data_IF_410270056947
#
_entry.id   IF_410270056947
#
_cell.length_a   1.000
_cell.length_b   1.000
_cell.length_c   1.000
_cell.angle_alpha   90.00
_cell.angle_beta   90.00
_cell.angle_gamma   90.00
#
_symmetry.space_group_name_H-M   'P 1'
#
loop_
_entity.id
_entity.type
_entity.pdbx_description
1 polymer ?
#
# COMPACT_ATOMS: atom_id res chain seq x y z
N UNK A 1 -40.18 26.27 -66.59
CA UNK A 1 -39.36 27.45 -66.42
C UNK A 1 -39.72 28.77 -66.84
N UNK A 2 -40.22 30.09 -65.88
CA UNK A 2 -40.60 31.23 -66.70
C UNK A 2 -39.65 32.00 -66.08
N UNK A 3 -38.67 32.87 -66.67
CA UNK A 3 -37.95 34.44 -66.31
C UNK A 3 -38.00 35.39 -64.95
N UNK A 4 -36.60 35.05 -64.52
CA UNK A 4 -36.22 36.40 -64.29
C UNK A 4 -36.81 37.54 -64.35
N UNK A 5 -36.41 38.69 -63.59
CA UNK A 5 -37.11 40.43 -63.75
C UNK A 5 -38.42 40.54 -63.05
N UNK A 6 -38.68 40.83 -62.24
CA UNK A 6 -39.31 42.48 -61.73
C UNK A 6 -38.93 42.93 -60.19
N UNK A 7 -38.23 44.42 -60.30
CA UNK A 7 -38.58 45.43 -59.33
C UNK A 7 -37.58 45.64 -57.90
N UNK A 8 -36.78 45.49 -58.41
CA UNK A 8 -35.74 46.60 -57.68
C UNK A 8 -36.61 48.05 -57.39
N UNK A 9 -37.29 48.45 -56.51
CA UNK A 9 -37.68 49.54 -55.97
C UNK A 9 -38.17 49.53 -54.43
N UNK A 10 -36.87 49.68 -53.55
CA UNK A 10 -37.17 50.40 -52.27
C UNK A 10 -36.08 50.46 -51.36
N UNK A 11 -35.03 51.43 -51.92
CA UNK A 11 -34.17 52.44 -51.17
C UNK A 11 -34.72 54.06 -51.23
N UNK A 12 -34.46 54.77 -50.18
CA UNK A 12 -35.24 55.91 -49.56
C UNK A 12 -36.44 56.08 -48.61
N UNK A 13 -36.26 56.12 -47.61
CA UNK A 13 -36.63 57.02 -46.76
C UNK A 13 -37.00 56.58 -45.09
N UNK A 14 -36.07 56.13 -44.95
CA UNK A 14 -35.57 56.64 -42.93
C UNK A 14 -34.35 57.34 -42.59
N UNK A 15 -34.25 58.34 -42.65
CA UNK A 15 -34.93 59.69 -41.39
C UNK A 15 -33.48 59.02 -40.40
N UNK A 16 -32.81 59.95 -40.39
CA UNK A 16 -31.63 60.25 -39.53
C UNK A 16 -32.77 60.93 -38.29
N UNK A 17 -32.25 59.52 -37.25
CA UNK A 17 -32.33 60.07 -35.88
C UNK A 17 -31.16 59.87 -35.47
N UNK A 18 -30.61 60.84 -34.54
CA UNK A 18 -29.44 61.22 -34.00
C UNK A 18 -29.17 60.46 -32.57
N UNK A 19 -28.70 59.01 -32.94
CA UNK A 19 -28.04 58.08 -32.05
C UNK A 19 -27.06 58.36 -31.11
N UNK A 20 -27.53 59.32 -30.02
CA UNK A 20 -26.73 59.74 -28.87
C UNK A 20 -26.03 58.30 -28.34
N UNK A 21 -24.83 57.63 -29.13
CA UNK A 21 -23.91 56.55 -28.63
C UNK A 21 -24.04 56.56 -27.13
N UNK A 22 -24.54 55.65 -26.20
CA UNK A 22 -23.56 55.78 -24.92
C UNK A 22 -22.10 55.50 -24.67
N UNK A 23 -21.73 56.62 -23.80
CA UNK A 23 -20.55 56.94 -23.53
C UNK A 23 -19.58 55.18 -23.51
N UNK A 24 -18.63 55.35 -24.05
CA UNK A 24 -17.74 54.34 -23.52
C UNK A 24 -17.33 54.38 -21.98
N UNK A 25 -17.06 55.45 -21.54
CA UNK A 25 -17.09 54.73 -20.19
C UNK A 25 -17.73 54.16 -19.11
N UNK A 26 -19.13 53.69 -19.79
CA UNK A 26 -20.17 52.61 -19.63
C UNK A 26 -19.64 51.52 -20.22
N UNK A 27 -18.90 51.20 -20.91
CA UNK A 27 -19.20 49.72 -21.40
C UNK A 27 -17.36 48.97 -20.38
N UNK A 28 -16.70 49.91 -19.74
CA UNK A 28 -16.22 49.20 -18.96
C UNK A 28 -16.42 48.74 -17.43
N UNK A 29 -17.85 49.09 -17.14
CA UNK A 29 -18.36 48.73 -15.87
C UNK A 29 -18.95 47.53 -16.21
N UNK A 30 -19.38 47.71 -17.35
CA UNK A 30 -20.40 45.66 -17.63
C UNK A 30 -19.78 44.80 -17.98
N UNK A 31 -18.08 44.70 -18.28
CA UNK A 31 -17.46 44.40 -18.48
C UNK A 31 -17.39 43.27 -16.97
N UNK A 32 -17.19 44.09 -15.84
CA UNK A 32 -16.98 43.86 -14.36
C UNK A 32 -18.01 43.03 -13.89
N UNK A 33 -19.12 42.64 -14.99
CA UNK A 33 -19.98 41.92 -14.44
C UNK A 33 -20.38 40.49 -14.68
N UNK A 34 -18.94 40.00 -15.43
CA UNK A 34 -18.91 38.80 -15.54
C UNK A 34 -17.79 38.37 -14.80
N UNK A 35 -18.21 37.76 -13.77
CA UNK A 35 -17.70 37.27 -12.86
C UNK A 35 -17.54 35.65 -13.21
N UNK A 36 -16.64 35.25 -13.73
CA UNK A 36 -16.35 33.62 -14.13
C UNK A 36 -16.22 33.03 -13.14
N UNK A 37 -17.28 31.71 -12.83
CA UNK A 37 -16.88 31.14 -11.80
C UNK A 37 -15.91 29.93 -11.48
N UNK A 38 -14.89 30.04 -12.46
CA UNK A 38 -13.88 29.79 -12.26
C UNK A 38 -12.76 29.92 -11.33
N UNK A 39 -12.94 31.62 -10.53
CA UNK A 39 -12.27 31.67 -9.69
C UNK A 39 -12.64 30.68 -8.40
N UNK A 40 -13.55 30.15 -8.03
CA UNK A 40 -14.31 29.35 -6.89
C UNK A 40 -14.28 27.85 -7.22
N UNK A 41 -13.41 27.05 -6.97
CA UNK A 41 -13.01 25.88 -6.83
C UNK A 41 -14.44 24.59 -7.79
N UNK A 42 -15.28 25.59 -8.32
CA UNK A 42 -16.39 24.92 -8.96
C UNK A 42 -16.44 23.94 -9.59
N UNK A 43 -16.89 22.54 -9.46
CA UNK A 43 -16.67 21.92 -10.81
C UNK A 43 -17.34 21.85 -11.69
N UNK A 44 -17.14 22.73 -13.07
CA UNK A 44 -17.55 22.71 -14.93
C UNK A 44 -18.40 21.34 -14.77
N UNK A 45 -19.62 21.34 -15.20
CA UNK A 45 -20.80 20.61 -15.44
C UNK A 45 -20.22 19.77 -16.14
N UNK A 46 -19.57 18.49 -16.40
CA UNK A 46 -19.41 17.44 -17.27
C UNK A 46 -20.04 17.41 -17.93
N UNK A 47 -19.85 17.32 -19.49
CA UNK A 47 -20.26 17.21 -20.96
C UNK A 47 -20.74 15.31 -20.65
N UNK A 48 -22.34 15.35 -21.72
CA UNK A 48 -22.20 13.68 -21.48
C UNK A 48 -21.28 13.35 -21.53
N UNK A 49 -20.44 13.72 -23.02
CA UNK A 49 -19.29 12.98 -23.73
C UNK A 49 -17.89 12.82 -22.90
N UNK A 50 -17.83 13.86 -21.66
CA UNK A 50 -16.62 13.78 -20.85
C UNK A 50 -17.17 12.91 -19.95
N UNK A 51 -18.41 12.60 -19.29
CA UNK A 51 -18.79 11.19 -18.68
C UNK A 51 -18.62 9.99 -18.98
N UNK A 52 -18.87 10.25 -20.42
CA UNK A 52 -18.44 8.87 -21.68
C UNK A 52 -17.22 8.20 -21.21
N UNK A 53 -16.29 9.54 -21.47
CA UNK A 53 -14.84 9.26 -21.82
C UNK A 53 -14.32 8.91 -20.85
N UNK A 54 -14.60 9.52 -19.58
CA UNK A 54 -13.94 9.05 -18.01
C UNK A 54 -14.68 8.27 -18.02
N UNK A 55 -15.78 6.97 -18.29
CA UNK A 55 -16.04 5.84 -18.08
C UNK A 55 -15.31 4.79 -18.68
N UNK A 56 -15.11 5.11 -20.37
CA UNK A 56 -14.04 4.13 -21.02
C UNK A 56 -12.76 4.05 -20.45
N UNK A 57 -12.67 5.46 -20.05
CA UNK A 57 -11.11 5.51 -19.34
C UNK A 57 -10.70 4.93 -18.05
N UNK A 58 -11.98 4.64 -17.00
CA UNK A 58 -12.23 4.26 -15.58
C UNK A 58 -12.56 2.36 -16.24
N UNK A 59 -12.96 2.23 -17.36
CA UNK A 59 -13.43 0.57 -17.81
C UNK A 59 -11.77 0.66 -17.50
N UNK A 60 -10.53 1.24 -18.84
CA UNK A 60 -9.64 0.26 -19.28
C UNK A 60 -8.83 0.70 -18.15
N UNK A 61 -8.76 0.95 -17.11
CA UNK A 61 -8.20 1.05 -15.95
C UNK A 61 -7.95 -0.47 -15.34
N UNK A 62 -6.82 -1.27 -15.89
CA UNK A 62 -6.84 -2.56 -15.10
C UNK A 62 -6.76 -2.06 -13.67
N UNK A 63 -7.81 -2.97 -13.18
CA UNK A 63 -7.73 -3.59 -11.69
C UNK A 63 -6.40 -3.59 -11.08
N UNK A 64 -6.29 -2.71 -10.11
CA UNK A 64 -4.80 -3.34 -9.09
C UNK A 64 -4.85 -4.82 -8.65
N UNK A 65 -3.80 -5.37 -9.27
CA UNK A 65 -3.29 -6.72 -8.58
C UNK A 65 -2.72 -6.29 -7.02
N UNK A 66 -3.26 -7.26 -6.55
CA UNK A 66 -2.15 -7.61 -5.08
C UNK A 66 -0.96 -8.14 -5.05
N UNK A 67 0.41 -7.68 -4.55
CA UNK A 67 1.49 -8.04 -4.88
C UNK A 67 1.29 -9.25 -3.96
N UNK A 68 1.19 -9.42 -3.00
CA UNK A 68 0.86 -10.90 -2.19
C UNK A 68 0.26 -11.84 -2.38
N UNK A 69 -0.94 -11.81 -3.16
CA UNK A 69 -1.85 -12.95 -3.75
C UNK A 69 -1.70 -13.11 -5.27
N UNK A 70 -1.65 -12.25 -5.69
CA UNK A 70 -1.43 -11.97 -7.48
C UNK A 70 -3.21 -11.85 -7.78
N UNK A 71 -3.61 -11.25 -6.87
CA UNK A 71 -5.43 -11.54 -7.57
C UNK A 71 -5.77 -10.17 -7.82
N UNK A 72 -6.69 -9.72 -8.64
CA UNK A 72 -7.17 -8.39 -9.37
C UNK A 72 -7.98 -7.96 -7.98
N UNK A 73 -8.52 -6.72 -7.94
CA UNK A 73 -9.42 -5.85 -7.28
C UNK A 73 -8.78 -5.70 -5.84
N UNK A 74 -7.79 -5.52 -5.11
CA UNK A 74 -7.28 -5.52 -4.13
C UNK A 74 -5.68 -4.67 -4.35
N UNK A 75 -5.43 -4.40 -3.05
CA UNK A 75 -4.03 -4.10 -2.88
C UNK A 75 -3.35 -4.67 -1.55
N UNK A 76 -2.10 -5.15 -1.24
CA UNK A 76 -1.59 -6.04 -0.56
C UNK A 76 -2.29 -5.02 0.66
N UNK A 77 -2.30 -3.72 1.04
CA UNK A 77 -2.58 -3.91 2.80
C UNK A 77 -4.18 -4.44 2.83
N UNK A 78 -5.04 -4.46 1.78
CA UNK A 78 -6.68 -5.12 1.92
C UNK A 78 -6.69 -6.07 1.16
N UNK A 79 -5.46 -7.14 1.34
CA UNK A 79 -5.49 -8.59 0.61
C UNK A 79 -6.16 -9.53 2.22
N UNK A 80 -7.26 -10.22 1.64
CA UNK A 80 -7.90 -10.64 2.54
C UNK A 80 -7.25 -12.17 3.26
N UNK A 81 -6.27 -12.70 2.46
CA UNK A 81 -4.95 -13.55 2.97
C UNK A 81 -4.22 -12.64 4.41
N UNK A 82 -3.94 -11.70 4.32
CA UNK A 82 -3.36 -10.85 5.77
C UNK A 82 -4.44 -11.02 6.73
N UNK A 83 -5.86 -10.82 6.44
CA UNK A 83 -6.54 -10.54 7.78
C UNK A 83 -7.22 -12.07 8.28
N UNK A 84 -7.28 -13.33 7.53
CA UNK A 84 -7.05 -14.53 7.59
C UNK A 84 -6.15 -14.86 8.68
N UNK A 85 -4.87 -14.71 8.23
CA UNK A 85 -3.85 -15.08 9.48
C UNK A 85 -3.99 -13.91 10.66
N UNK A 86 -4.51 -12.86 10.77
CA UNK A 86 -3.99 -11.79 11.22
C UNK A 86 -3.12 -11.02 11.60
N UNK A 87 -1.69 -10.91 9.99
CA UNK A 87 -0.86 -10.62 10.24
C UNK A 87 -1.15 -9.04 10.13
N UNK A 88 0.49 -8.06 10.44
CA UNK A 88 0.37 -6.85 10.02
C UNK A 88 1.43 -6.54 8.69
N UNK A 89 1.07 -6.15 7.71
CA UNK A 89 2.53 -6.09 6.87
C UNK A 89 3.59 -5.10 7.09
N UNK A 90 4.44 -5.22 7.49
CA UNK A 90 6.00 -4.60 7.75
C UNK A 90 5.98 -3.36 6.04
N UNK A 91 5.83 -1.75 6.63
CA UNK A 91 6.76 -1.14 5.81
C UNK A 91 8.23 -1.79 5.11
N UNK A 92 8.13 -1.12 3.75
CA UNK A 92 9.58 -1.36 3.17
C UNK A 92 10.75 -0.75 4.10
N UNK A 93 9.98 0.72 4.22
CA UNK A 93 11.28 1.74 5.19
C UNK A 93 11.10 1.31 6.75
N UNK A 94 10.44 0.30 7.21
CA UNK A 94 10.34 0.26 8.73
C UNK A 94 11.35 -1.28 8.79
N UNK A 95 11.51 -2.18 7.44
CA UNK A 95 12.35 -3.51 7.15
C UNK A 95 13.63 -3.38 8.10
N UNK A 96 14.42 -2.77 7.83
CA UNK A 96 15.96 -2.57 8.83
C UNK A 96 15.10 -2.28 10.44
N UNK A 97 14.48 -1.57 10.77
CA UNK A 97 14.05 -1.29 12.10
C UNK A 97 13.69 -2.54 12.75
N UNK A 98 12.92 -3.26 12.27
CA UNK A 98 11.88 -4.37 12.49
C UNK A 98 13.22 -5.21 12.65
N UNK A 99 13.57 -5.90 11.38
CA UNK A 99 14.56 -6.86 11.98
C UNK A 99 15.61 -6.54 12.84
N UNK A 100 16.54 -5.26 13.57
CA UNK A 100 17.17 -4.61 14.17
C UNK A 100 16.52 -5.18 15.94
N UNK A 101 15.16 -4.52 15.88
CA UNK A 101 14.28 -5.31 17.10
C UNK A 101 13.56 -6.61 17.07
N UNK A 102 14.15 -7.78 15.80
CA UNK A 102 13.48 -8.62 15.77
C UNK A 102 14.29 -9.59 17.04
N UNK A 103 13.61 -10.19 17.83
CA UNK A 103 14.15 -11.02 19.03
C UNK A 103 14.28 -10.44 20.43
N UNK A 104 14.42 -8.84 20.40
CA UNK A 104 14.35 -7.80 21.31
C UNK A 104 12.84 -7.98 22.17
N UNK A 105 12.96 -8.65 23.18
CA UNK A 105 11.64 -8.62 24.05
C UNK A 105 11.24 -7.27 24.44
N UNK A 106 12.23 -6.28 24.46
CA UNK A 106 11.46 -5.06 24.82
C UNK A 106 10.30 -4.78 23.79
N UNK A 107 10.50 -4.64 22.56
CA UNK A 107 9.56 -4.94 21.56
C UNK A 107 8.66 -5.77 21.23
N UNK A 108 8.99 -6.82 21.69
CA UNK A 108 7.95 -8.21 20.95
C UNK A 108 7.61 -8.95 22.16
N UNK A 109 6.76 -9.47 22.51
CA UNK A 109 6.60 -10.35 23.27
C UNK A 109 7.83 -12.33 23.22
N UNK A 110 8.35 -12.61 23.75
CA UNK A 110 9.28 -13.78 23.15
C UNK A 110 8.87 -14.97 24.47
N UNK A 111 8.45 -15.90 23.79
CA UNK A 111 7.77 -16.90 25.08
C UNK A 111 9.59 -17.91 25.28
N UNK A 112 9.30 -18.39 26.53
CA UNK A 112 10.13 -19.96 26.81
C UNK A 112 9.67 -20.68 26.18
N UNK A 113 9.99 -21.43 25.21
CA UNK A 113 9.73 -22.59 24.30
C UNK A 113 8.92 -23.62 25.63
N UNK A 114 8.04 -24.62 25.57
CA UNK A 114 7.45 -25.73 26.29
C UNK A 114 8.39 -26.77 25.71
N UNK A 115 7.97 -27.85 26.33
CA UNK A 115 8.77 -29.07 26.06
C UNK A 115 8.74 -30.02 24.35
N UNK A 116 7.57 -29.64 23.89
CA UNK A 116 7.64 -30.23 22.22
C UNK A 116 7.93 -29.15 21.32
N UNK A 117 7.78 -27.38 21.82
CA UNK A 117 8.21 -27.06 21.04
C UNK A 117 9.39 -26.72 20.77
N UNK A 118 10.26 -27.45 22.15
CA UNK A 118 11.63 -27.43 22.11
C UNK A 118 12.11 -28.37 21.40
N UNK A 119 11.44 -29.03 21.65
CA UNK A 119 12.06 -30.76 20.63
C UNK A 119 12.40 -30.38 19.12
N UNK A 120 10.81 -29.85 18.96
CA UNK A 120 10.66 -29.00 17.60
C UNK A 120 11.98 -27.92 16.85
N UNK A 121 12.06 -27.35 17.93
CA UNK A 121 12.85 -26.35 17.50
C UNK A 121 14.52 -26.84 17.46
N UNK A 122 15.02 -28.04 17.96
CA UNK A 122 16.29 -28.58 18.52
C UNK A 122 15.85 -29.43 16.66
N UNK A 123 15.29 -30.05 16.35
CA UNK A 123 14.91 -31.22 15.39
C UNK A 123 15.76 -29.94 14.19
N UNK A 124 14.59 -29.33 14.14
CA UNK A 124 14.85 -28.12 12.79
C UNK A 124 15.89 -27.59 12.75
N UNK A 125 16.70 -26.82 13.70
CA UNK A 125 17.88 -26.71 13.86
C UNK A 125 19.45 -27.72 13.41
N UNK A 126 19.33 -29.01 13.34
CA UNK A 126 19.96 -29.77 13.00
C UNK A 126 19.93 -30.08 11.63
N UNK A 127 18.47 -29.75 10.98
CA UNK A 127 18.37 -29.88 9.24
C UNK A 127 18.85 -28.67 8.98
N UNK A 128 19.33 -27.37 8.93
CA UNK A 128 20.11 -26.34 8.64
C UNK A 128 18.97 -25.12 8.33
N UNK A 129 19.30 -23.81 8.76
CA UNK A 129 18.37 -22.97 9.58
C UNK A 129 18.44 -21.87 8.53
N UNK A 130 18.06 -22.14 7.20
CA UNK A 130 18.35 -20.99 6.05
C UNK A 130 17.33 -20.64 5.36
N UNK A 131 16.79 -19.98 5.77
CA UNK A 131 15.23 -19.57 4.68
C UNK A 131 15.35 -19.94 2.89
N UNK A 132 14.43 -20.52 2.74
CA UNK A 132 14.93 -20.84 1.03
C UNK A 132 15.17 -19.79 -0.31
N UNK A 133 15.41 -20.01 -1.19
CA UNK A 133 15.90 -19.06 -2.04
C UNK A 133 14.75 -18.46 -2.59
N UNK A 134 13.50 -18.92 -2.93
CA UNK A 134 12.53 -19.05 -3.76
C UNK A 134 11.76 -18.43 -2.72
N UNK A 135 11.28 -17.85 -1.24
CA UNK A 135 10.77 -17.82 -0.54
C UNK A 135 10.75 -16.31 -1.16
N UNK A 136 9.20 -15.83 -1.12
CA UNK A 136 8.71 -14.06 -1.48
C UNK A 136 8.25 -13.65 -0.39
N UNK A 137 7.96 -14.19 0.49
CA UNK A 137 7.16 -13.91 1.73
C UNK A 137 7.31 -14.48 2.85
N UNK A 138 7.79 -13.77 3.58
CA UNK A 138 8.07 -14.16 5.51
C UNK A 138 6.98 -13.47 6.50
N UNK A 139 6.33 -14.32 7.22
CA UNK A 139 5.43 -14.16 8.57
C UNK A 139 5.97 -14.98 9.33
N UNK A 140 6.00 -14.22 10.27
CA UNK A 140 6.70 -14.30 11.61
C UNK A 140 5.41 -14.17 12.63
N UNK A 141 5.62 -15.51 13.36
CA UNK A 141 4.37 -15.83 13.84
C UNK A 141 5.05 -15.44 15.71
N UNK A 142 5.79 -16.09 16.05
CA UNK A 142 5.89 -15.78 17.80
C UNK A 142 7.63 -16.01 17.79
N UNK A 143 8.09 -15.73 18.67
CA UNK A 143 9.59 -15.74 18.75
C UNK A 143 10.01 -16.30 20.46
N UNK A 144 10.77 -17.30 20.23
CA UNK A 144 11.07 -18.09 21.68
C UNK A 144 12.64 -17.71 21.90
N UNK A 145 12.91 -17.74 23.13
CA UNK A 145 14.57 -17.46 23.57
C UNK A 145 15.13 -18.87 22.82
N UNK A 146 16.49 -18.51 22.63
CA UNK A 146 17.50 -19.41 22.51
C UNK A 146 17.28 -20.33 23.86
N UNK A 147 17.64 -21.33 23.26
CA UNK A 147 17.50 -22.80 25.02
C UNK A 147 18.50 -22.36 25.57
N UNK A 148 19.61 -21.39 25.25
CA UNK A 148 21.11 -20.75 26.05
C UNK A 148 20.34 -19.89 26.62
N UNK A 149 20.16 -19.20 28.21
CA UNK A 149 19.62 -18.22 28.53
C UNK A 149 20.74 -16.81 28.11
N UNK A 150 21.84 -17.05 28.39
CA UNK A 150 22.96 -16.31 28.39
C UNK A 150 23.64 -16.05 26.54
N UNK A 151 23.10 -16.06 25.70
CA UNK A 151 23.04 -15.62 24.32
C UNK A 151 22.13 -14.34 23.79
N UNK A 152 23.14 -13.37 23.11
CA UNK A 152 22.11 -12.34 21.97
C UNK A 152 21.11 -12.68 21.99
N UNK A 153 19.94 -11.94 21.96
CA UNK A 153 18.61 -11.67 21.80
C UNK A 153 18.26 -11.97 20.01
N UNK A 154 19.54 -11.84 18.94
CA UNK A 154 19.91 -12.38 17.76
C UNK A 154 19.65 -14.05 18.17
N UNK A 155 19.81 -14.81 18.68
CA UNK A 155 20.04 -15.95 18.77
C UNK A 155 18.69 -16.66 19.21
N UNK A 156 17.62 -15.61 19.21
CA UNK A 156 16.34 -16.28 19.61
C UNK A 156 16.11 -16.57 18.13
N UNK A 157 14.82 -17.17 18.31
CA UNK A 157 14.21 -18.44 17.05
C UNK A 157 13.00 -17.78 17.44
N UNK A 158 12.72 -17.33 16.14
CA UNK A 158 11.16 -16.90 15.26
C UNK A 158 10.86 -18.55 14.68
N UNK A 159 9.39 -18.73 14.83
CA UNK A 159 8.81 -19.52 14.39
C UNK A 159 8.11 -18.28 12.78
N UNK A 160 8.39 -19.04 12.16
CA UNK A 160 8.00 -18.53 10.59
C UNK A 160 7.46 -19.37 9.76
N UNK A 161 6.47 -18.51 8.84
CA UNK A 161 5.50 -19.55 7.73
C UNK A 161 6.30 -18.91 6.84
N UNK A 162 7.18 -19.98 5.72
CA UNK A 162 7.73 -19.34 4.40
C UNK A 162 6.71 -19.17 3.21
N UNK A 163 6.76 -18.09 2.63
CA UNK A 163 5.94 -18.31 1.54
C UNK A 163 6.37 -18.00 0.02
N UNK A 164 5.77 -18.99 -0.51
CA UNK A 164 6.25 -18.82 -2.36
C UNK A 164 5.45 -17.68 -3.14
N UNK A 165 5.40 -17.76 -4.75
CA UNK A 165 4.57 -17.02 -5.35
C UNK A 165 3.07 -17.28 -4.86
N UNK A 166 2.40 -15.99 -5.29
CA UNK A 166 0.69 -15.91 -4.75
C UNK A 166 0.65 -16.06 -3.23
N UNK A 167 1.41 -15.59 -2.81
CA UNK A 167 1.67 -16.09 -1.02
C UNK A 167 0.70 -17.36 -0.69
N UNK A 168 1.44 -18.01 -1.10
CA UNK A 168 1.18 -19.74 -0.90
C UNK A 168 2.27 -19.98 -0.02
N UNK A 169 1.73 -21.14 1.77
CA UNK A 169 3.18 -21.40 2.28
C UNK A 169 3.82 -22.78 1.53
N UNK A 170 4.52 -22.53 1.48
CA UNK A 170 5.58 -23.87 1.05
C UNK A 170 5.88 -25.17 2.17
N UNK A 171 5.36 -25.68 1.62
CA UNK A 171 4.27 -27.27 2.78
C UNK A 171 5.54 -27.60 3.67
N UNK A 172 7.14 -27.69 3.07
CA UNK A 172 8.28 -28.41 3.50
C UNK A 172 8.77 -27.22 4.14
N UNK A 173 8.35 -26.12 4.18
CA UNK A 173 9.02 -24.84 5.45
C UNK A 173 8.05 -23.87 6.35
N UNK A 174 7.04 -24.95 6.58
CA UNK A 174 5.36 -23.67 6.93
C UNK A 174 5.29 -24.78 8.04
N UNK A 175 4.64 -24.28 9.23
CA UNK A 175 5.41 -23.15 10.36
C UNK A 175 6.61 -24.20 10.12
N UNK A 176 8.25 -23.31 10.14
CA UNK A 176 9.16 -23.45 10.36
C UNK A 176 10.03 -22.48 11.68
N UNK A 177 11.47 -23.21 11.80
CA UNK A 177 12.04 -22.11 13.55
C UNK A 177 13.33 -21.98 12.42
N UNK A 178 13.69 -20.60 12.85
CA UNK A 178 14.39 -19.94 12.02
C UNK A 178 15.46 -18.86 13.17
N UNK A 179 16.61 -18.80 13.58
CA UNK A 179 17.64 -18.18 14.05
C UNK A 179 17.22 -17.19 13.57
N UNK A 180 17.00 -15.93 14.38
CA UNK A 180 16.58 -14.35 14.24
C UNK A 180 17.46 -13.65 13.35
N UNK A 181 18.35 -13.98 13.59
CA UNK A 181 19.82 -13.45 13.09
C UNK A 181 19.52 -13.80 11.03
N UNK A 182 19.13 -15.03 11.14
CA UNK A 182 18.77 -15.75 9.62
C UNK A 182 18.11 -14.79 8.96
N UNK A 183 16.57 -14.66 9.84
CA UNK A 183 15.54 -13.88 9.51
C UNK A 183 15.99 -12.76 9.33
N UNK A 184 16.64 -11.86 9.90
CA UNK A 184 17.00 -10.22 9.57
C UNK A 184 18.39 -10.63 8.52
N UNK A 185 19.16 -11.26 8.27
CA UNK A 185 19.66 -11.59 7.43
C UNK A 185 19.17 -11.77 5.69
N UNK A 186 18.37 -12.62 6.05
CA UNK A 186 16.73 -12.97 4.91
C UNK A 186 16.67 -11.24 4.39
N UNK A 187 15.70 -10.84 5.39
CA UNK A 187 15.19 -9.32 5.39
C UNK A 187 15.90 -8.31 4.86
N UNK A 188 17.19 -8.46 5.25
CA UNK A 188 18.50 -7.26 4.65
C UNK A 188 18.93 -7.59 2.92
N UNK A 189 18.72 -8.81 2.87
CA UNK A 189 19.46 -9.38 1.43
C UNK A 189 17.84 -9.20 -0.02
N UNK A 190 16.56 -9.35 0.99
CA UNK A 190 15.48 -9.58 0.14
C UNK A 190 14.57 -8.68 0.01
N UNK A 191 14.92 -7.64 1.03
CA UNK A 191 13.94 -6.28 1.11
C UNK A 191 14.89 -5.03 1.03
N UNK A 192 15.62 -5.18 0.50
CA UNK A 192 16.71 -4.08 -0.10
C UNK A 192 16.00 -3.64 -1.36
N UNK A 193 15.24 -2.04 -2.30
CA UNK A 193 15.62 -1.49 -2.98
C UNK A 193 13.84 -1.62 -3.57
N UNK A 194 13.75 -1.12 -4.75
CA UNK A 194 12.43 -1.46 -5.15
C UNK A 194 11.93 -2.28 -5.89
N UNK A 195 12.40 -3.64 -5.04
CA UNK A 195 11.83 -4.88 -5.44
C UNK A 195 10.65 -5.36 -4.40
N UNK A 196 9.53 -4.27 -5.45
CA UNK A 196 8.16 -4.69 -4.63
C UNK A 196 7.31 -5.68 -4.35
N UNK A 197 7.97 -7.12 -4.83
CA UNK A 197 7.34 -8.14 -4.96
C UNK A 197 7.44 -9.07 -3.53
N UNK A 198 8.81 -8.64 -2.82
CA UNK A 198 8.56 -9.42 -1.80
C UNK A 198 8.02 -8.66 -0.38
N UNK A 199 7.70 -8.97 0.80
CA UNK A 199 6.71 -8.83 1.72
C UNK A 199 7.03 -9.76 3.03
N UNK A 200 6.97 -8.45 4.39
CA UNK A 200 7.17 -9.00 5.51
C UNK A 200 5.92 -9.15 6.08
N UNK A 201 5.50 -9.95 6.81
CA UNK A 201 4.24 -10.00 7.27
C UNK A 201 4.74 -10.16 9.26
N UNK A 202 3.89 -9.94 10.16
CA UNK A 202 4.02 -10.11 11.25
C UNK A 202 2.92 -10.05 12.43
N UNK A 203 2.68 -11.29 12.67
CA UNK A 203 1.76 -11.48 13.79
C UNK A 203 2.63 -11.31 15.58
N UNK A 204 3.22 -10.65 15.55
CA UNK A 204 4.29 -10.71 16.96
C UNK A 204 3.06 -9.68 17.68
N UNK A 205 3.19 -10.18 18.65
CA UNK A 205 2.26 -9.13 20.16
C UNK A 205 3.57 -7.95 20.39
N UNK A 206 2.90 -6.97 20.87
CA UNK A 206 4.04 -5.67 21.57
C UNK A 206 3.61 -7.02 23.28
N UNK A 207 4.83 -6.55 24.02
CA UNK A 207 4.97 -7.18 25.45
C UNK A 207 4.24 -6.40 26.12
N UNK A 208 3.27 -7.01 27.13
CA UNK A 208 2.91 -5.97 28.42
C UNK A 208 3.89 -5.68 28.93
N UNK A 209 4.06 -4.23 29.32
CA UNK A 209 4.75 -3.26 30.13
C UNK A 209 5.54 -3.82 31.24
N UNK A 210 4.76 -4.72 32.35
CA UNK A 210 4.84 -4.86 33.14
C UNK A 210 6.07 -6.73 33.38
N UNK A 211 5.07 -7.38 32.59
CA UNK A 211 6.02 -8.56 31.76
C UNK A 211 7.40 -8.05 31.71
N UNK A 212 7.59 -6.98 31.01
CA UNK A 212 8.52 -6.98 30.12
C UNK A 212 9.65 -6.20 31.19
N UNK A 213 9.45 -5.43 32.13
CA UNK A 213 10.20 -4.75 33.56
C UNK A 213 10.43 -6.17 34.08
N UNK A 214 9.66 -7.24 34.24
CA UNK A 214 10.18 -8.77 35.37
C UNK A 214 11.22 -9.85 33.91
N UNK A 215 10.92 -9.54 33.53
CA UNK A 215 11.80 -10.71 32.49
C UNK A 215 13.17 -10.53 31.76
N UNK A 216 13.68 -8.60 32.00
CA UNK A 216 14.49 -8.39 31.65
C UNK A 216 15.65 -7.56 32.38
N UNK A 217 15.78 -8.07 33.78
CA UNK A 217 16.91 -7.75 34.32
C UNK A 217 18.33 -8.92 34.23
N UNK A 218 18.73 -8.94 32.32
CA UNK A 218 20.32 -8.85 32.72
C UNK A 218 21.29 -8.26 33.01
N UNK A 219 21.44 -9.07 34.57
CA UNK A 219 22.51 -8.21 35.42
C UNK A 219 24.24 -8.77 34.40
#
# INVERSE_FOLDING_TARGET
MPSQEMFSQNYQAYSQHDYEGPSMDNQHAALKKWNPTWANGGRRYRSRNERTMDQMRDSNKRKPTCTLCLQPGHRVGKCPKIHVIGASIIGHENVVEYADRLGNPRYYLVEEPCGDVKELIKAWMKGGSRLPPGATHVVVHKLYYSARKQESFQNSVAQVSVWGEAGMPMDEYCPAYYPVHEVAHWMANNCRGKKRKKHILSCLQTPVQEIAAQMYDYG
#
